data_IF_891840139137
#
_entry.id   IF_891840139137
#
_cell.length_a   1.000
_cell.length_b   1.000
_cell.length_c   1.000
_cell.angle_alpha   90.00
_cell.angle_beta   90.00
_cell.angle_gamma   90.00
#
_symmetry.space_group_name_H-M   'P 1'
#
loop_
_entity.id
_entity.type
_entity.pdbx_description
1 polymer ?
#
# COMPACT_ATOMS: atom_id res chain seq x y z
N UNK A 1 3.20 -26.72 28.24
CA UNK A 1 2.93 -25.96 27.04
C UNK A 1 3.80 -26.44 26.17
N UNK A 2 3.64 -26.98 24.82
CA UNK A 2 4.57 -26.93 24.02
C UNK A 2 4.14 -25.74 22.92
N UNK A 3 5.04 -24.74 23.05
CA UNK A 3 5.09 -24.03 22.34
C UNK A 3 5.69 -24.03 20.77
N UNK A 4 4.33 -24.26 19.84
CA UNK A 4 5.21 -24.27 18.22
C UNK A 4 5.90 -23.57 17.64
N UNK A 5 6.94 -23.24 17.64
CA UNK A 5 7.91 -22.63 17.09
C UNK A 5 7.71 -22.82 15.49
N UNK A 6 7.13 -22.46 14.85
CA UNK A 6 6.85 -22.94 12.96
C UNK A 6 8.16 -22.02 12.66
N UNK A 7 9.22 -22.86 12.13
CA UNK A 7 10.49 -22.44 11.55
C UNK A 7 9.83 -20.99 10.80
N UNK A 8 11.15 -20.70 10.91
CA UNK A 8 10.12 -19.26 9.85
C UNK A 8 11.16 -20.04 8.25
N UNK A 9 10.48 -20.75 7.54
CA UNK A 9 10.94 -21.35 6.43
C UNK A 9 10.04 -21.12 5.44
N UNK A 10 9.91 -19.39 4.96
CA UNK A 10 9.48 -18.77 4.48
C UNK A 10 9.75 -18.03 3.41
N UNK A 11 9.15 -16.80 2.30
CA UNK A 11 9.98 -15.78 1.92
C UNK A 11 10.93 -14.87 2.82
N UNK A 12 10.65 -14.90 4.34
CA UNK A 12 11.38 -14.22 5.33
C UNK A 12 13.03 -15.22 5.29
N UNK A 13 13.90 -14.95 4.71
CA UNK A 13 14.74 -15.74 4.55
C UNK A 13 16.32 -14.34 4.77
N UNK A 14 17.47 -15.24 4.50
CA UNK A 14 18.40 -14.23 5.08
C UNK A 14 18.92 -13.70 4.34
N UNK A 15 18.31 -13.71 2.42
CA UNK A 15 18.98 -12.90 1.21
C UNK A 15 17.44 -12.21 1.03
N UNK A 16 16.03 -12.34 2.42
CA UNK A 16 15.16 -11.08 2.30
C UNK A 16 15.52 -9.65 1.90
N UNK A 17 14.43 -8.86 1.19
CA UNK A 17 15.23 -7.45 0.79
C UNK A 17 14.18 -6.61 1.74
N UNK A 18 14.00 -6.20 3.16
CA UNK A 18 12.60 -5.32 3.68
C UNK A 18 12.46 -4.35 2.93
N UNK A 19 11.06 -3.75 2.62
CA UNK A 19 10.69 -2.67 2.00
C UNK A 19 9.76 -2.04 3.39
N UNK A 20 10.03 -0.82 3.85
CA UNK A 20 9.25 0.13 4.66
C UNK A 20 8.89 1.09 3.96
N UNK A 21 9.14 1.63 2.63
CA UNK A 21 8.86 2.70 2.13
C UNK A 21 8.59 3.12 0.79
N UNK A 22 7.93 4.01 0.51
CA UNK A 22 7.63 4.62 -0.95
C UNK A 22 6.10 5.31 -0.98
N UNK A 23 5.51 5.00 -0.16
CA UNK A 23 4.35 5.54 -0.07
C UNK A 23 4.34 6.59 0.39
N UNK A 24 5.26 7.34 1.02
CA UNK A 24 5.88 8.94 1.17
C UNK A 24 4.60 9.51 2.45
N UNK A 25 4.90 8.20 3.29
CA UNK A 25 3.78 8.70 4.61
C UNK A 25 2.21 8.51 4.49
N UNK A 26 1.76 8.51 3.05
CA UNK A 26 0.33 8.44 3.30
C UNK A 26 -0.26 7.07 2.61
N UNK A 27 -1.46 6.75 3.23
CA UNK A 27 -2.34 6.04 2.68
C UNK A 27 -2.82 5.58 1.65
N UNK A 28 -3.31 4.66 0.54
CA UNK A 28 -3.82 4.82 -0.34
C UNK A 28 -5.09 5.44 -0.04
N UNK A 29 -5.80 6.53 -1.09
CA UNK A 29 -7.16 7.14 -1.61
C UNK A 29 -8.13 6.62 -2.59
N UNK A 30 -9.42 6.55 -2.18
CA UNK A 30 -10.33 6.16 -2.99
C UNK A 30 -9.77 6.37 -4.32
N UNK A 31 -9.61 8.05 -4.65
CA UNK A 31 -9.75 8.54 -5.88
C UNK A 31 -8.55 8.43 -7.00
N UNK A 32 -7.47 7.65 -5.97
CA UNK A 32 -6.02 7.72 -6.95
C UNK A 32 -5.93 6.79 -7.99
N UNK A 33 -6.73 5.51 -7.47
CA UNK A 33 -6.77 4.21 -8.77
C UNK A 33 -7.23 4.77 -9.57
N UNK A 34 -8.79 4.96 -9.58
CA UNK A 34 -9.42 5.69 -10.32
C UNK A 34 -8.63 6.84 -11.89
N UNK A 35 -8.14 7.62 -11.23
CA UNK A 35 -7.05 8.93 -11.48
C UNK A 35 -6.24 8.22 -12.51
N UNK A 36 -5.71 7.28 -11.66
CA UNK A 36 -4.31 6.64 -12.48
C UNK A 36 -4.86 5.55 -13.71
N UNK A 37 -6.00 5.25 -13.15
CA UNK A 37 -6.43 4.39 -15.09
C UNK A 37 -7.31 4.92 -16.02
N UNK A 38 -7.74 6.38 -15.70
CA UNK A 38 -8.23 7.43 -16.70
C UNK A 38 -7.24 7.83 -17.34
N UNK A 39 -6.18 8.39 -16.49
CA UNK A 39 -4.67 9.24 -17.14
C UNK A 39 -4.40 8.31 -18.35
N UNK A 40 -3.88 7.26 -17.87
CA UNK A 40 -2.88 5.93 -18.59
C UNK A 40 -3.91 6.32 -19.73
N UNK A 41 -5.12 5.63 -19.60
CA UNK A 41 -5.83 5.06 -20.95
C UNK A 41 -6.11 6.57 -21.98
N UNK A 42 -6.53 7.83 -21.55
CA UNK A 42 -6.29 9.35 -22.74
C UNK A 42 -5.27 9.37 -22.97
N UNK A 43 -3.99 8.82 -22.49
CA UNK A 43 -2.82 9.00 -23.15
C UNK A 43 -2.69 7.94 -24.32
N UNK A 44 -3.37 6.97 -25.03
CA UNK A 44 -3.48 6.24 -25.96
C UNK A 44 -4.06 6.67 -27.11
N UNK A 45 -4.82 7.94 -27.24
CA UNK A 45 -4.73 8.59 -28.60
C UNK A 45 -3.74 9.46 -29.01
N UNK A 46 -2.87 9.26 -30.54
CA UNK A 46 -2.43 10.21 -31.15
C UNK A 46 -1.10 10.95 -30.73
N UNK A 47 -1.40 11.55 -29.21
CA UNK A 47 -0.23 12.51 -29.05
C UNK A 47 0.67 11.74 -28.55
N UNK A 48 1.96 12.00 -28.62
CA UNK A 48 3.32 11.44 -27.79
C UNK A 48 3.07 11.94 -26.62
N UNK A 49 2.13 11.51 -25.50
CA UNK A 49 2.07 11.96 -24.18
C UNK A 49 2.63 10.86 -23.18
N UNK A 50 4.13 11.57 -22.95
CA UNK A 50 5.50 11.17 -22.88
C UNK A 50 5.14 10.27 -21.85
N UNK A 51 5.52 8.45 -21.17
CA UNK A 51 5.53 7.92 -20.24
C UNK A 51 5.90 8.51 -18.83
N UNK A 52 5.66 9.73 -18.55
CA UNK A 52 5.87 10.36 -17.45
C UNK A 52 4.78 10.84 -16.55
N UNK A 53 3.45 10.54 -16.63
CA UNK A 53 2.82 11.02 -16.30
C UNK A 53 2.23 10.85 -14.70
N UNK A 54 3.28 9.41 -14.15
CA UNK A 54 3.93 9.64 -13.13
C UNK A 54 4.95 10.04 -12.29
N UNK A 55 5.49 11.43 -13.06
CA UNK A 55 6.69 11.62 -12.79
C UNK A 55 6.32 12.62 -12.03
N UNK A 56 7.34 13.21 -10.95
CA UNK A 56 6.93 13.81 -9.93
C UNK A 56 6.66 15.83 -10.46
N UNK A 57 6.64 15.62 -11.79
CA UNK A 57 6.72 17.34 -12.09
C UNK A 57 5.31 17.27 -13.29
N UNK A 58 5.26 15.84 -14.13
CA UNK A 58 4.11 16.11 -15.23
C UNK A 58 2.44 15.64 -14.14
N UNK A 59 2.86 14.81 -12.97
CA UNK A 59 2.03 14.45 -12.09
C UNK A 59 1.06 15.40 -11.35
N UNK A 60 1.73 16.43 -10.54
CA UNK A 60 1.81 17.72 -9.73
C UNK A 60 0.43 17.89 -10.56
N UNK A 61 0.24 18.04 -12.72
CA UNK A 61 -0.33 18.74 -13.10
C UNK A 61 -1.54 18.12 -13.11
N UNK A 62 -1.71 16.64 -13.84
CA UNK A 62 -2.27 15.96 -13.37
C UNK A 62 -3.48 15.22 -12.82
N UNK A 63 -2.56 14.84 -11.16
CA UNK A 63 -3.42 14.65 -10.11
C UNK A 63 -3.77 15.83 -9.25
N UNK A 64 -2.97 16.94 -10.04
CA UNK A 64 -3.55 18.11 -8.32
C UNK A 64 -3.22 18.01 -7.10
N UNK A 65 -2.29 17.36 -7.00
CA UNK A 65 -1.28 17.07 -5.45
C UNK A 65 -0.09 17.72 -5.26
N UNK A 66 0.44 17.32 -4.30
CA UNK A 66 1.65 18.08 -3.95
C UNK A 66 2.95 16.78 -4.07
N UNK A 67 4.17 16.95 -4.98
CA UNK A 67 4.92 16.28 -5.09
C UNK A 67 4.89 14.70 -4.71
N UNK A 68 5.31 14.66 -3.28
CA UNK A 68 5.25 13.45 -2.55
C UNK A 68 4.01 12.56 -2.62
N UNK A 69 3.02 12.96 -2.52
CA UNK A 69 1.53 12.63 -3.03
C UNK A 69 1.69 11.63 -4.37
N UNK A 70 2.08 12.46 -5.18
CA UNK A 70 2.63 11.98 -6.86
C UNK A 70 3.24 10.69 -6.79
N UNK A 71 4.17 10.80 -5.97
CA UNK A 71 5.11 10.02 -5.63
C UNK A 71 4.36 8.03 -4.56
N UNK A 72 3.45 9.02 -4.06
CA UNK A 72 2.89 7.54 -3.44
C UNK A 72 1.23 6.93 -3.93
N UNK A 73 1.23 7.61 -4.91
CA UNK A 73 0.34 7.55 -6.05
C UNK A 73 0.97 6.11 -7.24
N UNK A 74 2.03 6.80 -7.33
CA UNK A 74 2.70 5.93 -8.69
C UNK A 74 3.07 4.18 -7.72
N UNK A 75 3.57 4.60 -6.30
CA UNK A 75 3.99 3.32 -5.35
C UNK A 75 2.64 2.65 -4.93
N UNK A 76 1.26 3.01 -5.01
CA UNK A 76 0.32 2.66 -4.69
C UNK A 76 -0.31 1.35 -5.82
N UNK A 77 -0.19 2.57 -6.97
CA UNK A 77 -0.78 1.90 -8.23
C UNK A 77 -0.10 0.65 -8.70
N UNK A 78 1.39 0.50 -8.31
CA UNK A 78 2.65 -0.33 -8.29
C UNK A 78 2.34 -1.44 -7.25
N UNK A 79 2.17 -1.28 -6.65
CA UNK A 79 2.53 -2.41 -5.36
C UNK A 79 0.86 -3.27 -5.18
N UNK A 80 -0.33 -2.53 -5.71
CA UNK A 80 -1.41 -3.20 -6.24
C UNK A 80 -1.06 -3.80 -7.68
N UNK A 81 -0.33 -3.64 -8.50
CA UNK A 81 -0.27 -4.53 -9.20
C UNK A 81 -1.57 -4.06 -10.62
N UNK A 82 -1.84 -2.95 -10.47
CA UNK A 82 -2.51 -1.70 -11.34
C UNK A 82 -1.97 -1.43 -12.52
N UNK A 83 -0.53 -1.04 -12.11
CA UNK A 83 0.47 -0.23 -12.95
C UNK A 83 1.71 -0.99 -13.12
N UNK A 84 2.63 -1.16 -14.02
CA UNK A 84 3.98 -2.08 -14.23
C UNK A 84 4.97 -1.06 -14.78
N UNK A 85 5.82 -0.93 -14.59
CA UNK A 85 7.06 -0.30 -15.57
C UNK A 85 7.39 -1.22 -16.43
N UNK A 86 7.35 -0.18 -17.73
CA UNK A 86 8.14 -0.79 -18.84
C UNK A 86 9.64 -0.01 -19.32
N UNK A 87 10.27 -0.40 -20.71
CA UNK A 87 11.21 0.64 -21.03
C UNK A 87 10.25 2.13 -21.55
N UNK A 88 9.33 2.29 -21.47
CA UNK A 88 8.69 2.85 -22.07
C UNK A 88 7.97 4.18 -21.09
N UNK A 89 7.91 3.68 -20.18
CA UNK A 89 7.26 4.27 -18.38
C UNK A 89 6.26 3.42 -17.72
N UNK A 90 5.05 4.40 -17.33
CA UNK A 90 4.13 3.50 -16.77
C UNK A 90 3.13 3.15 -17.89
N UNK A 91 2.58 1.64 -17.58
CA UNK A 91 1.47 1.17 -18.20
C UNK A 91 0.20 0.44 -17.49
N UNK A 92 -1.00 0.13 -18.11
CA UNK A 92 -1.56 -0.57 -17.26
C UNK A 92 -1.62 -2.07 -17.44
N UNK A 93 -1.34 -2.98 -16.32
CA UNK A 93 -0.98 -4.42 -16.62
C UNK A 93 -2.74 -4.86 -16.79
N UNK A 94 -2.67 -6.25 -17.47
CA UNK A 94 -4.25 -6.24 -17.81
C UNK A 94 -5.19 -6.52 -16.12
N UNK A 95 -4.27 -6.77 -15.05
CA UNK A 95 -5.14 -6.64 -14.17
C UNK A 95 -5.63 -5.40 -14.05
N UNK A 96 -4.83 -4.80 -13.80
CA UNK A 96 -5.31 -2.83 -14.05
C UNK A 96 -6.49 -2.76 -14.97
N UNK A 97 -6.38 -3.28 -15.96
CA UNK A 97 -7.48 -2.57 -17.46
C UNK A 97 -8.79 -3.64 -16.86
N UNK A 98 -8.81 -5.18 -16.42
CA UNK A 98 -9.72 -5.72 -16.59
C UNK A 98 -10.59 -5.21 -15.03
N UNK A 99 -9.95 -5.05 -14.19
CA UNK A 99 -10.71 -5.06 -12.76
C UNK A 99 -11.04 -3.26 -12.37
N UNK A 100 -9.96 -2.28 -12.70
CA UNK A 100 -10.26 -1.19 -12.65
C UNK A 100 -10.14 -0.24 -13.53
N UNK A 101 -10.45 -0.73 -15.23
CA UNK A 101 -11.03 0.09 -16.35
C UNK A 101 -12.06 -0.61 -16.90
N UNK A 102 -12.35 -1.83 -16.60
CA UNK A 102 -13.54 -2.15 -17.51
C UNK A 102 -14.76 -2.62 -16.20
N UNK A 103 -14.49 -3.11 -15.07
CA UNK A 103 -15.11 -3.76 -13.78
C UNK A 103 -15.94 -2.61 -12.43
N UNK A 104 -14.72 -2.42 -12.54
CA UNK A 104 -15.07 -1.27 -11.09
C UNK A 104 -14.37 -0.04 -11.31
N UNK A 105 -14.17 1.13 -12.03
CA UNK A 105 -13.56 2.38 -12.54
C UNK A 105 -13.70 3.10 -11.44
N UNK A 106 -14.75 2.90 -10.49
CA UNK A 106 -14.76 3.90 -9.66
C UNK A 106 -13.95 3.66 -8.36
N UNK A 107 -13.83 2.46 -7.85
CA UNK A 107 -13.70 1.48 -6.96
C UNK A 107 -14.81 1.44 -6.22
N UNK A 108 -15.89 1.33 -6.52
CA UNK A 108 -17.42 1.13 -5.59
C UNK A 108 -17.71 -0.42 -5.18
N UNK A 109 -16.50 -1.49 -5.77
CA UNK A 109 -17.16 -2.97 -5.16
C UNK A 109 -16.35 -3.43 -4.19
N UNK A 110 -16.63 -3.82 -3.36
CA UNK A 110 -16.02 -4.27 -1.85
C UNK A 110 -15.09 -5.56 -2.78
N UNK A 111 -15.50 -6.49 -3.49
CA UNK A 111 -14.55 -7.29 -3.91
C UNK A 111 -13.42 -7.05 -5.02
N UNK A 112 -12.97 -5.52 -5.23
CA UNK A 112 -12.38 -4.59 -6.10
C UNK A 112 -11.27 -4.54 -4.62
N UNK A 113 -11.71 -4.31 -3.49
CA UNK A 113 -11.25 -4.14 -2.78
C UNK A 113 -10.82 -5.04 -1.85
N UNK A 114 -11.10 -6.09 -1.83
CA UNK A 114 -10.38 -7.22 -1.94
C UNK A 114 -9.12 -8.07 -2.34
N UNK A 115 -9.66 -7.33 -3.45
CA UNK A 115 -8.38 -7.34 -4.38
C UNK A 115 -7.32 -6.73 -4.40
N UNK A 116 -7.27 -5.57 -3.50
CA UNK A 116 -6.32 -4.78 -3.45
C UNK A 116 -5.96 -5.43 -2.39
N UNK A 117 -6.44 -5.78 -1.40
CA UNK A 117 -5.83 -6.30 -0.21
C UNK A 117 -5.26 -7.22 -0.31
N UNK A 118 -5.32 -8.55 -1.31
CA UNK A 118 -4.99 -9.49 -1.16
C UNK A 118 -3.49 -9.30 -2.33
N UNK A 119 -3.60 -8.08 -3.04
CA UNK A 119 -2.27 -7.87 -3.53
C UNK A 119 -1.33 -7.23 -2.81
N UNK A 120 -1.89 -6.72 -1.77
CA UNK A 120 -0.99 -6.06 -0.48
C UNK A 120 -0.39 -7.22 0.06
N UNK A 121 -1.15 -7.83 0.97
CA UNK A 121 -0.49 -8.86 1.62
C UNK A 121 0.01 -10.22 1.23
N UNK A 122 -0.33 -10.74 -0.08
CA UNK A 122 0.42 -11.55 -0.61
C UNK A 122 1.56 -11.26 -1.38
N UNK A 123 2.28 -10.09 -1.31
CA UNK A 123 3.68 -9.68 -1.39
C UNK A 123 4.84 -9.93 -0.08
N UNK A 124 5.97 -10.43 -0.25
CA UNK A 124 6.94 -10.27 0.68
C UNK A 124 7.49 -9.05 0.87
N UNK A 125 7.32 -8.79 -0.26
CA UNK A 125 8.14 -7.87 -0.24
C UNK A 125 7.49 -6.42 0.84
N UNK A 126 6.37 -6.09 0.47
CA UNK A 126 5.78 -5.19 1.51
C UNK A 126 5.82 -5.96 2.88
N UNK A 127 6.72 -5.93 3.84
CA UNK A 127 7.64 -6.29 5.11
C UNK A 127 6.15 -6.59 6.19
N UNK A 128 5.43 -5.25 6.32
CA UNK A 128 4.63 -4.66 7.45
C UNK A 128 3.16 -5.75 6.95
N UNK A 129 2.95 -5.42 5.47
CA UNK A 129 1.34 -5.76 5.40
C UNK A 129 1.80 -7.92 5.28
N UNK A 130 2.70 -8.45 4.91
CA UNK A 130 3.06 -9.82 4.67
C UNK A 130 3.06 -10.15 5.89
N UNK A 131 3.72 -9.48 7.00
CA UNK A 131 3.96 -10.24 8.19
C UNK A 131 2.80 -10.28 9.08
N UNK A 132 2.15 -9.16 8.95
CA UNK A 132 0.71 -9.07 9.50
C UNK A 132 0.05 -9.79 9.44
N UNK A 133 -0.60 -10.43 8.25
CA UNK A 133 -1.59 -11.23 7.58
C UNK A 133 -1.16 -12.64 7.48
N UNK A 134 0.30 -12.68 7.53
CA UNK A 134 0.58 -13.95 7.23
C UNK A 134 1.51 -14.90 8.62
N UNK A 135 2.18 -14.07 9.37
CA UNK A 135 2.69 -14.51 10.34
C UNK A 135 2.63 -14.27 12.30
N UNK A 136 1.58 -13.16 12.21
CA UNK A 136 1.16 -12.58 13.32
C UNK A 136 0.17 -13.32 13.82
N UNK A 137 0.84 -14.26 14.55
CA UNK A 137 0.00 -14.97 15.42
C UNK A 137 -0.96 -14.86 16.65
N UNK A 138 -0.65 -13.55 17.23
CA UNK A 138 -1.95 -12.62 18.05
C UNK A 138 -3.41 -11.94 17.05
N UNK A 139 -4.52 -12.40 18.28
CA UNK A 139 -5.44 -11.79 17.71
C UNK A 139 -5.41 -10.04 18.14
N UNK A 140 -4.69 -9.69 18.73
CA UNK A 140 -4.41 -8.12 19.38
C UNK A 140 -2.94 -7.82 19.05
N UNK A 141 -2.64 -6.64 18.86
CA UNK A 141 -1.21 -5.95 18.98
C UNK A 141 -1.39 -4.74 19.24
N UNK A 142 0.32 -3.80 20.19
CA UNK A 142 0.29 -2.83 19.60
C UNK A 142 1.25 -2.20 18.54
N UNK A 143 1.44 -0.87 18.63
CA UNK A 143 2.17 -0.53 17.18
C UNK A 143 3.81 -0.80 17.69
N UNK A 144 4.14 -0.42 19.57
CA UNK A 144 4.86 -1.04 20.18
C UNK A 144 5.48 -2.71 19.39
N UNK A 145 4.56 -3.39 20.31
CA UNK A 145 4.72 -4.72 20.16
C UNK A 145 5.30 -5.22 18.63
N UNK A 146 4.93 -4.46 17.65
CA UNK A 146 4.58 -4.85 15.95
C UNK A 146 6.41 -4.33 15.76
N UNK A 147 6.53 -2.72 15.56
CA UNK A 147 8.13 -2.06 15.91
C UNK A 147 8.78 -3.67 16.27
N UNK A 148 8.77 -3.75 17.62
CA UNK A 148 9.72 -4.58 18.72
C UNK A 148 10.07 -5.75 17.58
N UNK A 149 8.85 -6.90 17.55
CA UNK A 149 8.92 -7.85 16.33
C UNK A 149 9.61 -7.46 15.27
N UNK A 150 9.25 -6.84 14.57
CA UNK A 150 9.90 -6.72 13.05
C UNK A 150 11.74 -6.11 13.36
N UNK A 151 11.87 -5.37 13.94
CA UNK A 151 12.54 -5.31 14.47
C UNK A 151 14.02 -6.57 14.88
N UNK A 152 13.36 -7.15 15.78
CA UNK A 152 13.94 -8.56 16.13
C UNK A 152 14.09 -9.54 14.85
N UNK A 153 13.23 -9.65 14.16
CA UNK A 153 12.92 -10.56 12.79
C UNK A 153 14.58 -9.87 12.06
N UNK A 154 14.33 -8.54 11.78
CA UNK A 154 15.39 -7.92 11.00
C UNK A 154 17.01 -8.10 11.47
N UNK A 155 17.09 -8.29 13.16
CA UNK A 155 18.06 -9.16 14.01
C UNK A 155 18.84 -10.31 13.40
N UNK A 156 17.83 -10.98 13.81
CA UNK A 156 17.85 -12.22 13.94
C UNK A 156 17.84 -12.98 12.32
N UNK A 157 17.34 -12.46 11.22
CA UNK A 157 17.87 -13.08 10.34
C UNK A 157 18.70 -11.93 8.93
N UNK A 158 19.33 -11.30 9.73
CA UNK A 158 20.46 -10.64 9.30
C UNK A 158 20.20 -9.35 7.94
N UNK A 159 18.56 -9.25 8.14
CA UNK A 159 17.97 -8.21 7.09
C UNK A 159 18.83 -6.85 6.88
N UNK A 160 18.71 -6.03 5.87
CA UNK A 160 19.58 -4.68 5.73
C UNK A 160 18.84 -3.90 6.53
N UNK A 161 19.21 -3.19 7.56
CA UNK A 161 18.05 -2.53 8.77
C UNK A 161 17.79 -1.30 7.81
N UNK A 162 16.73 -1.38 8.20
CA UNK A 162 16.13 -0.11 8.51
C UNK A 162 15.82 0.62 9.92
N UNK A 163 15.91 1.96 9.34
CA UNK A 163 15.89 2.93 10.61
C UNK A 163 14.37 2.27 11.70
N UNK A 164 14.58 2.41 13.03
CA UNK A 164 13.45 2.46 13.50
C UNK A 164 12.14 3.45 13.09
N UNK A 165 12.39 4.38 12.96
CA UNK A 165 11.60 5.70 12.27
C UNK A 165 11.20 5.01 11.06
N UNK A 166 11.87 4.08 10.31
CA UNK A 166 11.67 4.00 8.82
C UNK A 166 10.07 3.04 8.64
N UNK A 167 10.64 1.69 9.69
CA UNK A 167 9.31 0.92 10.52
C UNK A 167 8.14 1.62 10.77
N UNK A 168 8.66 2.28 12.03
CA UNK A 168 7.01 2.97 12.86
C UNK A 168 6.60 3.29 11.56
N UNK A 169 7.05 4.19 10.82
CA UNK A 169 6.82 5.11 9.51
C UNK A 169 5.64 4.21 8.57
N UNK A 170 6.23 3.42 8.63
CA UNK A 170 5.88 2.20 7.74
C UNK A 170 4.14 1.33 8.29
N UNK A 171 4.47 0.85 9.78
CA UNK A 171 3.65 0.46 10.36
C UNK A 171 2.58 1.91 10.89
N UNK A 172 2.77 2.88 10.37
CA UNK A 172 1.66 4.42 10.82
C UNK A 172 1.00 4.42 9.29
N UNK A 173 1.31 4.10 8.68
CA UNK A 173 0.28 3.98 7.70
C UNK A 173 -0.39 2.52 7.26
N UNK A 174 0.22 1.46 7.53
CA UNK A 174 -0.24 0.31 7.11
C UNK A 174 -1.57 0.47 8.53
N UNK A 175 -1.29 0.73 9.48
CA UNK A 175 -2.62 0.98 10.53
C UNK A 175 -3.74 1.87 10.08
N UNK A 176 -3.37 3.32 9.70
CA UNK A 176 -4.06 3.76 9.18
C UNK A 176 -5.11 3.46 7.37
N UNK A 177 -4.28 2.77 7.09
CA UNK A 177 -4.79 2.38 5.90
C UNK A 177 -6.45 1.11 6.03
N UNK A 178 -6.00 0.53 7.23
CA UNK A 178 -6.84 -0.35 7.49
C UNK A 178 -7.82 -0.23 8.66
N UNK A 179 -7.70 0.91 9.57
CA UNK A 179 -8.56 1.72 10.62
C UNK A 179 -9.27 3.08 10.37
N UNK A 180 -10.45 3.16 10.45
CA UNK A 180 -11.17 4.45 10.67
C UNK A 180 -10.86 5.62 11.19
N UNK A 181 -10.51 7.04 10.56
CA UNK A 181 -10.25 7.84 11.45
C UNK A 181 -11.01 7.96 12.38
N UNK A 182 -11.07 8.08 13.94
CA UNK A 182 -12.13 8.98 14.55
C UNK A 182 -12.48 10.00 14.63
N UNK A 183 -11.71 10.90 14.04
CA UNK A 183 -11.79 12.56 14.04
C UNK A 183 -12.93 13.17 13.04
N UNK A 184 -14.28 12.14 12.92
CA UNK A 184 -14.68 13.16 11.75
C UNK A 184 -15.91 14.17 12.18
N UNK A 185 -16.07 14.25 13.06
CA UNK A 185 -17.13 15.03 13.68
C UNK A 185 -16.95 16.59 12.78
N UNK A 186 -15.52 17.14 12.64
CA UNK A 186 -15.67 19.04 13.09
C UNK A 186 -14.73 19.57 12.25
N UNK A 187 -14.28 18.73 10.89
CA UNK A 187 -12.88 19.15 10.06
C UNK A 187 -12.93 18.33 8.50
N UNK A 188 -13.11 19.04 7.60
CA UNK A 188 -13.15 18.31 6.21
C UNK A 188 -11.80 18.55 5.85
N UNK A 189 -11.17 18.27 6.38
CA UNK A 189 -9.37 17.90 5.56
C UNK A 189 -9.55 17.14 4.69
N UNK A 190 -8.73 17.53 3.50
CA UNK A 190 -8.50 16.45 2.61
C UNK A 190 -7.41 15.13 2.93
N UNK A 191 -7.37 15.24 4.25
CA UNK A 191 -6.69 13.90 5.20
C UNK A 191 -7.99 12.91 5.50
N UNK A 192 -9.32 13.55 5.36
CA UNK A 192 -10.11 12.51 5.78
C UNK A 192 -10.46 11.55 4.65
N UNK A 193 -10.22 11.87 3.54
CA UNK A 193 -10.52 10.69 2.44
C UNK A 193 -9.97 9.16 2.92
N UNK A 194 -10.57 8.57 3.81
CA UNK A 194 -10.35 7.03 4.48
C UNK A 194 -10.20 6.05 3.02
N UNK A 195 -8.62 5.55 3.51
CA UNK A 195 -8.46 4.34 2.84
C UNK A 195 -9.73 3.55 2.38
N UNK A 196 -9.64 2.90 1.35
CA UNK A 196 -10.39 1.36 0.84
C UNK A 196 -10.49 0.36 1.44
N UNK A 197 -9.33 0.33 1.79
CA UNK A 197 -8.91 -1.08 2.72
C UNK A 197 -10.12 -0.91 4.16
N UNK A 198 -10.09 0.25 4.57
CA UNK A 198 -10.65 0.24 6.10
C UNK A 198 -12.37 -0.14 5.78
N UNK A 199 -12.40 -0.17 4.51
CA UNK A 199 -14.02 -1.07 5.10
C UNK A 199 -14.04 -2.32 5.08
N UNK A 200 -13.07 -3.32 4.60
CA UNK A 200 -12.47 -4.36 5.11
C UNK A 200 -12.80 -4.80 6.42
N UNK A 201 -12.77 -3.86 7.46
CA UNK A 201 -12.74 -3.97 8.62
C UNK A 201 -11.79 -5.28 9.53
N UNK A 202 -10.63 -5.30 8.72
CA UNK A 202 -9.67 -6.85 9.25
C UNK A 202 -9.01 -6.26 10.51
N UNK A 203 -8.82 -4.53 10.51
CA UNK A 203 -8.06 -4.42 11.53
C UNK A 203 -8.41 -3.33 12.60
N UNK A 204 -9.00 -3.38 13.82
CA UNK A 204 -10.28 -2.73 14.72
C UNK A 204 -9.53 -1.99 15.51
N UNK A 205 -9.58 -0.71 16.01
CA UNK A 205 -9.12 -0.24 17.49
C UNK A 205 -9.65 -0.87 18.17
N UNK A 206 -8.91 -1.35 19.48
CA UNK A 206 -9.79 -1.84 20.58
C UNK A 206 -10.51 -0.62 21.34
N UNK A 207 -11.50 -1.02 22.02
CA UNK A 207 -12.33 -0.44 22.86
C UNK A 207 -11.91 -0.28 24.01
N UNK A 208 -11.08 0.72 24.64
CA UNK A 208 -11.10 0.69 26.41
C UNK A 208 -11.70 1.67 26.73
#
# INVERSE_FOLDING_TARGET
>A
YLILSMPISGPFSSNYKPKFSGHETFPLRYTWIPKVTQILEGNNSDYEITNNVLSPEQGIIEFGVGRNMVKSIDYWAQVTGIIERNKEGRILTNFGKQVFKIHDPYLENISSIWLLHWKLASQPQLTTWYYVFNYLNSLSFTKEELINEITRLSKELSWPLASENTIKRDIDVFVRSYTLSKDKRDNFNEDSFECPLSELGLVRPSMN
#
